data_IF_997374430094
#
_entry.id   IF_997374430094
#
_cell.length_a   1.000
_cell.length_b   1.000
_cell.length_c   1.000
_cell.angle_alpha   90.00
_cell.angle_beta   90.00
_cell.angle_gamma   90.00
#
_symmetry.space_group_name_H-M   'P 1'
#
loop_
_entity.id
_entity.type
_entity.pdbx_description
1 polymer ?
#
# COMPACT_ATOMS: atom_id res chain seq x y z
N UNK A 1 -3.44 -26.43 -6.45
CA UNK A 1 -2.59 -26.79 -7.54
C UNK A 1 -1.38 -26.10 -7.34
N UNK A 2 0.31 -26.32 -6.38
CA UNK A 2 0.97 -25.86 -6.17
C UNK A 2 1.91 -24.89 -7.19
N UNK A 3 2.17 -23.93 -7.86
CA UNK A 3 3.05 -23.72 -8.93
C UNK A 3 4.29 -23.97 -8.17
N UNK A 4 5.47 -25.00 -9.32
CA UNK A 4 6.63 -25.25 -8.84
C UNK A 4 7.52 -23.75 -8.73
N UNK A 5 8.26 -23.74 -7.82
CA UNK A 5 8.72 -22.35 -7.55
C UNK A 5 10.15 -22.58 -8.60
N UNK A 6 9.74 -21.07 -9.20
CA UNK A 6 11.64 -20.69 -10.28
C UNK A 6 11.24 -20.93 -11.85
N UNK A 7 9.98 -20.59 -12.28
CA UNK A 7 10.11 -19.90 -13.74
C UNK A 7 9.13 -19.18 -14.36
N UNK A 8 8.83 -18.00 -13.43
CA UNK A 8 8.11 -16.54 -13.55
C UNK A 8 8.71 -16.13 -14.21
N UNK A 9 8.47 -15.06 -15.25
CA UNK A 9 9.37 -13.99 -15.94
C UNK A 9 9.99 -12.73 -14.58
N UNK A 10 11.25 -12.75 -14.80
CA UNK A 10 11.77 -11.78 -13.93
C UNK A 10 11.29 -9.87 -14.48
N UNK A 11 10.58 -10.20 -15.26
CA UNK A 11 10.16 -8.64 -15.90
C UNK A 11 9.02 -9.00 -16.44
N UNK A 12 8.18 -7.99 -16.47
CA UNK A 12 6.70 -8.45 -16.68
C UNK A 12 6.42 -7.00 -17.55
N UNK A 13 6.37 -6.98 -18.83
CA UNK A 13 6.66 -5.93 -20.11
C UNK A 13 5.28 -4.98 -20.00
N UNK A 14 4.29 -5.91 -19.63
CA UNK A 14 2.76 -5.33 -18.96
C UNK A 14 2.80 -3.97 -18.12
N UNK A 15 3.70 -4.15 -17.12
CA UNK A 15 3.80 -3.57 -15.73
C UNK A 15 4.60 -2.31 -16.11
N UNK A 16 6.22 -2.58 -16.94
CA UNK A 16 6.90 -1.70 -17.66
C UNK A 16 5.42 -0.40 -18.09
N UNK A 17 4.71 -1.16 -19.20
CA UNK A 17 3.63 -0.31 -19.98
C UNK A 17 3.06 0.67 -19.82
N UNK A 18 2.50 -0.12 -18.11
CA UNK A 18 1.30 0.94 -17.29
C UNK A 18 2.35 1.71 -17.11
N UNK A 19 3.62 1.63 -16.10
CA UNK A 19 3.97 2.96 -15.37
C UNK A 19 4.41 3.51 -16.25
N UNK A 20 4.88 3.40 -17.49
CA UNK A 20 5.13 4.33 -18.83
C UNK A 20 4.26 5.39 -19.39
N UNK A 21 2.69 4.45 -19.34
CA UNK A 21 1.58 5.11 -19.69
C UNK A 21 0.95 6.15 -18.67
N UNK A 22 1.40 6.07 -17.49
CA UNK A 22 0.94 6.71 -16.06
C UNK A 22 1.70 8.07 -15.84
N UNK A 23 2.77 7.92 -16.23
CA UNK A 23 4.09 9.00 -16.37
C UNK A 23 4.00 9.98 -17.58
N UNK A 24 3.73 9.13 -18.97
CA UNK A 24 3.40 10.05 -20.29
C UNK A 24 2.08 10.26 -20.11
N UNK A 25 0.75 9.88 -19.40
CA UNK A 25 -0.23 10.61 -19.60
C UNK A 25 -1.01 11.56 -18.22
N UNK A 26 0.21 11.84 -17.50
CA UNK A 26 -0.56 11.95 -15.78
C UNK A 26 -1.18 13.31 -15.76
N UNK A 27 -0.69 14.46 -17.31
CA UNK A 27 -0.99 15.58 -16.85
C UNK A 27 -3.00 15.75 -18.03
N UNK A 28 -2.15 14.66 -19.32
CA UNK A 28 -3.88 15.02 -19.76
C UNK A 28 -4.94 13.63 -19.30
N UNK A 29 -4.46 13.07 -18.55
CA UNK A 29 -5.52 11.80 -17.89
C UNK A 29 -5.55 12.92 -16.41
N UNK A 30 -5.15 13.93 -15.83
CA UNK A 30 -5.36 14.91 -14.19
C UNK A 30 -5.09 13.33 -13.25
N UNK A 31 -4.14 12.79 -13.56
CA UNK A 31 -3.76 11.76 -12.80
C UNK A 31 -2.80 12.04 -11.34
N UNK A 32 -3.72 12.13 -10.14
CA UNK A 32 -3.20 13.06 -9.10
C UNK A 32 -2.78 12.04 -7.91
N UNK A 33 -3.07 10.69 -8.52
CA UNK A 33 -2.57 10.19 -7.37
C UNK A 33 -2.78 8.62 -7.68
N UNK A 34 -1.26 7.41 -7.74
CA UNK A 34 -1.18 6.10 -8.11
C UNK A 34 -1.31 5.16 -7.09
N UNK A 35 -2.55 4.57 -7.11
CA UNK A 35 -2.71 3.58 -5.85
C UNK A 35 -2.37 1.68 -6.55
N UNK A 36 -1.25 1.03 -5.97
CA UNK A 36 -0.93 -0.09 -6.62
C UNK A 36 -1.94 -1.04 -5.26
N UNK A 37 -2.86 -1.96 -5.79
CA UNK A 37 -3.66 -2.97 -4.69
C UNK A 37 -2.73 -4.08 -4.22
N UNK A 38 -1.39 -4.03 -4.11
CA UNK A 38 -0.64 -5.47 -3.87
C UNK A 38 -0.16 -6.71 -5.02
N UNK A 39 0.39 -7.23 -4.34
CA UNK A 39 0.73 -8.78 -5.32
C UNK A 39 1.84 -7.96 -6.20
N UNK A 40 2.78 -6.97 -6.17
CA UNK A 40 3.93 -6.56 -6.91
C UNK A 40 4.45 -7.33 -7.42
N UNK A 41 4.82 -8.11 -6.55
CA UNK A 41 5.54 -9.66 -6.72
C UNK A 41 4.80 -10.60 -6.64
N UNK A 42 5.28 -11.86 -7.33
CA UNK A 42 4.69 -13.03 -7.59
C UNK A 42 4.86 -14.00 -6.71
N UNK A 43 6.26 -14.66 -6.30
CA UNK A 43 7.34 -15.27 -5.66
C UNK A 43 8.23 -14.91 -4.60
N UNK A 44 7.81 -13.39 -3.78
CA UNK A 44 8.66 -12.59 -2.68
C UNK A 44 10.31 -13.25 -2.91
N UNK A 45 10.75 -12.85 -3.96
CA UNK A 45 12.28 -12.70 -4.20
C UNK A 45 12.99 -11.60 -5.01
N UNK A 46 14.24 -11.74 -4.75
CA UNK A 46 15.04 -10.07 -4.55
C UNK A 46 14.75 -9.97 -6.04
N UNK A 47 15.10 -11.03 -7.22
CA UNK A 47 14.78 -10.65 -8.78
C UNK A 47 12.99 -9.57 -9.52
N UNK A 48 12.55 -10.46 -8.34
CA UNK A 48 10.92 -9.93 -8.97
C UNK A 48 10.89 -8.27 -7.92
N UNK A 49 11.57 -8.38 -6.86
CA UNK A 49 11.34 -7.61 -6.02
C UNK A 49 12.28 -5.95 -6.58
N UNK A 50 13.68 -6.65 -7.17
CA UNK A 50 14.44 -5.33 -8.34
C UNK A 50 13.39 -4.90 -9.25
N UNK A 51 13.28 -5.81 -9.81
CA UNK A 51 11.88 -5.41 -11.18
C UNK A 51 10.97 -4.61 -10.94
N UNK A 52 10.30 -4.80 -9.58
CA UNK A 52 9.13 -3.94 -9.14
C UNK A 52 9.59 -2.66 -9.03
N UNK A 53 10.65 -2.56 -8.04
CA UNK A 53 11.11 -1.04 -7.19
C UNK A 53 11.74 -0.01 -8.48
N UNK A 54 12.65 -1.15 -9.27
CA UNK A 54 13.05 -0.37 -10.83
C UNK A 54 11.70 0.26 -11.56
N UNK A 55 10.46 -0.51 -11.70
CA UNK A 55 9.35 -0.32 -12.30
C UNK A 55 9.03 1.20 -11.79
N UNK A 56 8.45 1.18 -10.85
CA UNK A 56 7.84 2.19 -9.85
C UNK A 56 8.64 3.21 -10.07
N UNK A 57 10.11 3.10 -9.67
CA UNK A 57 10.92 4.29 -9.55
C UNK A 57 10.57 5.30 -10.39
N UNK A 58 10.04 5.25 -11.85
CA UNK A 58 9.95 5.73 -13.16
C UNK A 58 8.91 6.72 -12.16
N UNK A 59 8.19 6.91 -11.30
CA UNK A 59 6.96 7.57 -10.80
C UNK A 59 7.68 8.66 -10.05
N UNK A 60 9.06 8.32 -9.23
CA UNK A 60 9.51 8.70 -8.09
C UNK A 60 9.64 10.37 -9.18
N UNK A 61 8.86 11.42 -7.97
CA UNK A 61 9.24 13.07 -8.49
C UNK A 61 8.01 13.09 -9.42
N UNK A 62 7.00 12.32 -9.61
CA UNK A 62 6.59 12.80 -10.92
C UNK A 62 4.79 12.47 -10.55
N UNK A 63 4.83 11.60 -9.95
CA UNK A 63 3.15 11.38 -9.83
C UNK A 63 3.09 10.56 -8.05
N UNK A 64 2.43 11.14 -7.31
CA UNK A 64 2.14 10.62 -5.52
C UNK A 64 1.83 9.26 -6.04
N UNK A 65 2.31 7.84 -5.20
CA UNK A 65 2.03 6.98 -5.25
C UNK A 65 2.32 6.32 -4.18
N UNK A 66 1.03 4.90 -3.76
CA UNK A 66 1.32 4.16 -2.37
C UNK A 66 1.19 2.69 -2.74
N UNK A 67 1.91 1.44 -2.30
CA UNK A 67 1.89 0.03 -2.45
C UNK A 67 1.41 -0.42 -0.88
N UNK A 68 0.15 -0.85 -1.69
CA UNK A 68 -0.14 -2.14 -0.40
C UNK A 68 0.44 -3.30 -0.71
N UNK A 69 0.79 -3.94 0.36
CA UNK A 69 1.32 -5.68 0.26
C UNK A 69 0.41 -6.24 0.06
N UNK A 70 0.70 -7.36 -0.94
CA UNK A 70 -0.49 -8.32 -1.27
C UNK A 70 0.38 -9.81 -0.10
N UNK A 71 -0.81 -10.58 -0.47
CA UNK A 71 0.09 -11.94 0.39
C UNK A 71 1.13 -12.59 -0.40
N UNK A 72 1.16 -12.14 -1.79
CA UNK A 72 2.73 -12.71 -2.43
C UNK A 72 3.67 -11.71 -2.48
N UNK A 73 3.59 -10.71 -1.74
CA UNK A 73 4.49 -9.71 -1.01
C UNK A 73 5.02 -9.60 0.34
N UNK A 74 4.37 -10.70 0.95
CA UNK A 74 4.81 -11.17 2.30
C UNK A 74 5.07 -12.51 2.78
N UNK A 75 5.10 -13.05 3.40
CA UNK A 75 5.61 -14.37 4.20
C UNK A 75 4.00 -14.79 5.19
N UNK A 76 3.69 -15.63 5.30
CA UNK A 76 2.88 -16.51 6.19
C UNK A 76 2.75 -15.81 7.65
N UNK A 77 3.92 -15.33 8.02
CA UNK A 77 3.98 -14.61 9.02
C UNK A 77 3.88 -13.70 9.62
N UNK A 78 4.03 -12.61 8.66
CA UNK A 78 3.57 -11.02 8.77
C UNK A 78 4.58 -10.61 7.69
N UNK A 79 5.90 -11.30 7.90
CA UNK A 79 7.05 -10.85 7.52
C UNK A 79 7.35 -10.11 5.84
N UNK A 80 7.82 -8.86 5.88
CA UNK A 80 7.46 -7.92 4.92
C UNK A 80 8.90 -7.28 4.36
N UNK A 81 9.87 -7.95 4.78
CA UNK A 81 11.49 -7.67 4.63
C UNK A 81 11.59 -7.05 3.51
N UNK A 82 11.22 -7.88 1.96
CA UNK A 82 11.64 -7.62 1.23
C UNK A 82 11.04 -6.21 0.39
N UNK A 83 9.80 -6.63 0.86
CA UNK A 83 9.14 -5.11 0.57
C UNK A 83 9.86 -3.89 1.14
N UNK A 84 9.84 -3.85 2.39
CA UNK A 84 10.53 -3.14 2.96
C UNK A 84 11.68 -2.31 2.62
N UNK A 85 12.83 -3.33 1.99
CA UNK A 85 13.85 -2.94 1.74
C UNK A 85 14.12 -2.76 0.37
N UNK A 86 13.01 -2.95 -1.05
CA UNK A 86 12.61 -2.33 -1.69
C UNK A 86 11.96 -0.99 -2.11
N UNK A 87 11.25 -0.51 -1.11
CA UNK A 87 10.25 0.51 -0.80
C UNK A 87 10.27 1.00 0.43
N UNK A 88 11.61 1.60 1.04
CA UNK A 88 12.13 2.10 2.15
C UNK A 88 11.15 3.36 2.51
N UNK A 89 10.99 3.92 3.63
CA UNK A 89 10.34 4.86 3.92
C UNK A 89 11.10 6.01 3.06
N UNK A 90 12.49 6.42 3.29
CA UNK A 90 13.33 7.12 2.89
C UNK A 90 13.11 7.26 1.79
N UNK A 91 12.33 6.50 0.59
CA UNK A 91 11.90 6.79 -0.68
C UNK A 91 11.07 7.82 -1.14
N UNK A 92 10.07 8.23 0.04
CA UNK A 92 8.76 8.74 0.14
C UNK A 92 8.79 10.10 1.20
N UNK A 93 9.85 9.79 2.02
CA UNK A 93 10.26 10.84 3.47
C UNK A 93 10.12 12.35 2.13
N UNK A 94 9.89 13.26 3.14
CA UNK A 94 10.05 14.62 2.34
C UNK A 94 9.31 14.87 1.03
N UNK A 95 8.27 14.29 0.80
CA UNK A 95 6.99 14.43 0.04
C UNK A 95 6.00 14.32 0.61
N UNK A 96 5.40 16.17 0.12
CA UNK A 96 4.33 16.90 0.77
C UNK A 96 2.76 16.00 0.82
N UNK A 97 2.89 15.01 0.26
CA UNK A 97 1.90 13.79 -0.36
C UNK A 97 2.26 12.49 0.90
N UNK A 98 3.29 12.44 1.31
CA UNK A 98 3.80 10.93 2.77
C UNK A 98 3.18 11.39 3.61
N UNK A 99 2.16 11.59 3.81
CA UNK A 99 1.80 11.99 5.35
C UNK A 99 2.36 11.13 6.58
N UNK A 100 2.07 10.07 6.98
CA UNK A 100 2.51 9.20 8.54
C UNK A 100 2.44 7.37 7.27
N UNK A 101 3.53 6.95 8.11
CA UNK A 101 3.49 5.68 8.03
C UNK A 101 3.50 4.84 9.58
N UNK A 102 2.97 3.35 9.61
CA UNK A 102 2.88 2.65 10.95
C UNK A 102 3.88 2.34 11.32
N UNK A 103 4.58 2.29 12.57
CA UNK A 103 6.15 1.91 13.07
C UNK A 103 6.71 0.55 12.60
N UNK A 104 5.79 -0.10 13.01
CA UNK A 104 5.88 -2.01 13.02
C UNK A 104 5.80 -2.39 14.44
N UNK A 105 5.32 -3.18 14.25
CA UNK A 105 5.51 -3.94 16.06
C UNK A 105 6.60 -5.44 15.76
N UNK A 106 6.47 -5.63 17.04
CA UNK A 106 7.00 -7.07 17.39
C UNK A 106 5.99 -8.29 17.33
N UNK A 107 5.26 -9.18 16.69
CA UNK A 107 5.08 -10.09 16.49
C UNK A 107 4.75 -11.09 17.90
N UNK A 108 3.83 -12.10 17.69
CA UNK A 108 4.12 -13.12 19.29
C UNK A 108 5.64 -14.42 18.65
N UNK A 109 5.62 -14.22 17.65
CA UNK A 109 6.97 -14.93 17.22
C UNK A 109 8.15 -14.26 16.95
N UNK A 110 8.17 -13.35 17.60
CA UNK A 110 9.34 -12.33 18.00
C UNK A 110 10.13 -11.32 16.85
N UNK A 111 9.46 -11.55 15.47
CA UNK A 111 9.23 -10.76 14.33
C UNK A 111 9.31 -9.57 14.29
N UNK A 112 9.75 -8.54 13.85
CA UNK A 112 9.55 -7.27 13.44
C UNK A 112 8.67 -6.86 12.15
N UNK A 113 7.23 -6.80 12.08
CA UNK A 113 6.04 -6.89 11.15
C UNK A 113 5.75 -5.34 10.73
N UNK A 114 4.58 -5.37 9.94
CA UNK A 114 3.67 -4.12 9.63
C UNK A 114 4.44 -3.05 9.42
N UNK A 115 5.71 -2.44 9.64
CA UNK A 115 6.40 -1.16 9.59
C UNK A 115 7.03 -1.06 8.20
N UNK A 116 7.86 0.47 8.42
CA UNK A 116 8.52 0.89 7.07
C UNK A 116 8.06 1.07 5.58
N UNK A 117 6.80 1.63 5.51
CA UNK A 117 6.08 2.11 4.14
C UNK A 117 4.91 0.69 4.46
N UNK A 118 4.77 -0.81 5.11
CA UNK A 118 3.84 -1.79 4.33
C UNK A 118 2.43 -0.76 4.75
N UNK A 119 2.20 -0.16 5.64
CA UNK A 119 0.75 0.82 6.15
C UNK A 119 0.79 2.22 5.82
N UNK A 120 0.61 3.35 5.19
CA UNK A 120 0.87 4.48 5.04
C UNK A 120 -0.61 4.91 5.19
N UNK A 121 -0.20 6.88 5.27
CA UNK A 121 -1.57 7.47 4.74
C UNK A 121 -0.56 8.68 3.89
N UNK A 122 -1.37 8.57 3.03
CA UNK A 122 -0.85 9.50 1.97
C UNK A 122 -1.94 10.90 1.48
N UNK A 123 -1.62 11.45 1.11
CA UNK A 123 -2.53 13.15 0.99
C UNK A 123 -2.44 13.72 -0.71
N UNK A 124 -3.79 13.27 -1.11
CA UNK A 124 -3.43 14.45 -2.49
C UNK A 124 -4.70 15.11 -2.35
N UNK A 125 -5.07 16.20 -3.57
CA UNK A 125 -6.74 16.50 -4.12
C UNK A 125 -6.20 17.40 -5.10
N UNK A 126 -6.87 18.14 -5.64
CA UNK A 126 -6.96 19.33 -6.62
C UNK A 126 -8.29 20.46 -6.35
N UNK A 127 -7.93 21.81 -6.30
CA UNK A 127 -8.94 22.67 -5.97
C UNK A 127 -9.84 22.45 -4.50
N UNK A 128 -10.47 22.53 -4.53
CA UNK A 128 -11.60 22.46 -3.20
C UNK A 128 -11.60 20.70 -2.72
N UNK A 129 -11.04 19.93 -3.66
CA UNK A 129 -11.10 18.47 -3.37
C UNK A 129 -10.07 17.71 -2.83
N UNK A 130 -10.57 17.42 -1.43
CA UNK A 130 -9.32 17.01 -0.61
C UNK A 130 -9.55 14.95 -0.26
N UNK A 131 -8.16 14.78 -0.59
CA UNK A 131 -8.33 12.98 -0.10
C UNK A 131 -7.56 12.59 0.74
N UNK A 132 -7.56 11.76 1.43
CA UNK A 132 -6.62 10.99 2.22
C UNK A 132 -6.72 9.21 2.14
N UNK A 133 -4.90 8.87 1.37
CA UNK A 133 -5.45 7.26 0.86
C UNK A 133 -4.61 6.74 2.43
N UNK A 134 -5.13 5.72 3.17
CA UNK A 134 -4.96 4.62 3.77
C UNK A 134 -4.33 3.38 2.76
N UNK A 135 -3.38 3.31 3.22
CA UNK A 135 -2.93 1.87 2.55
C UNK A 135 -2.48 0.47 3.48
N UNK A 136 -3.57 -0.37 3.38
CA UNK A 136 -2.81 -1.72 4.44
C UNK A 136 -2.54 -2.76 3.60
N UNK A 137 -0.95 -3.32 4.46
CA UNK A 137 -0.96 -4.73 4.13
C UNK A 137 -2.27 -5.75 3.96
N UNK A 138 -2.05 -6.82 3.43
CA UNK A 138 -3.16 -7.51 2.93
C UNK A 138 -2.99 -7.89 4.96
N UNK A 139 -3.97 -8.55 4.97
CA UNK A 139 -4.87 -8.63 6.35
C UNK A 139 -4.32 -8.11 7.69
N UNK A 140 -4.44 -6.98 7.44
CA UNK A 140 -3.70 -5.91 8.26
C UNK A 140 -3.89 -5.94 9.91
N UNK A 141 -3.56 -6.53 10.73
CA UNK A 141 -3.21 -6.49 12.02
C UNK A 141 -3.94 -5.60 13.19
N UNK A 142 -4.57 -5.87 14.38
CA UNK A 142 -5.53 -5.02 15.15
C UNK A 142 -4.63 -3.72 15.57
N UNK A 143 -3.08 -3.77 15.50
CA UNK A 143 -2.46 -2.87 15.93
C UNK A 143 -2.45 -1.94 14.84
N UNK A 144 -2.14 -1.93 13.47
CA UNK A 144 -2.12 -1.52 11.86
C UNK A 144 -3.59 -0.76 11.93
N UNK A 145 -4.48 -1.27 11.85
CA UNK A 145 -5.95 -0.64 11.97
C UNK A 145 -6.20 0.11 13.21
N UNK A 146 -5.55 -0.26 14.28
CA UNK A 146 -6.12 0.73 15.43
C UNK A 146 -5.54 2.09 14.81
N UNK A 147 -3.61 2.26 14.45
CA UNK A 147 -2.72 3.33 13.92
C UNK A 147 -3.61 3.86 12.74
N UNK A 148 -4.36 3.23 12.00
CA UNK A 148 -5.15 4.15 10.68
C UNK A 148 -6.08 4.83 11.07
N UNK A 149 -7.04 3.93 12.19
CA UNK A 149 -8.20 4.43 12.75
C UNK A 149 -7.76 6.24 13.29
N UNK A 150 -6.61 6.37 14.25
CA UNK A 150 -6.50 7.25 14.70
C UNK A 150 -5.74 7.98 13.84
N UNK A 151 -4.84 7.83 13.06
CA UNK A 151 -4.11 8.78 11.70
C UNK A 151 -5.27 9.28 10.96
N UNK A 152 -6.26 8.56 11.14
CA UNK A 152 -7.53 9.34 10.09
C UNK A 152 -8.46 10.55 10.67
N UNK A 153 -8.40 10.52 11.77
CA UNK A 153 -9.00 11.29 13.11
C UNK A 153 -8.02 13.21 12.35
N UNK A 154 -7.53 13.07 12.04
CA UNK A 154 -6.01 13.80 11.92
C UNK A 154 -6.84 14.76 10.52
N UNK A 155 -7.76 13.88 9.98
CA UNK A 155 -7.90 14.74 8.39
C UNK A 155 -9.85 14.84 7.88
N UNK A 156 -10.26 15.31 9.17
CA UNK A 156 -11.57 15.45 9.19
C UNK A 156 -12.36 15.96 7.43
N UNK A 157 -11.25 16.92 7.21
CA UNK A 157 -11.73 17.56 5.76
C UNK A 157 -11.68 16.75 4.69
N UNK A 158 -11.30 15.42 4.63
CA UNK A 158 -10.68 14.37 3.36
C UNK A 158 -11.38 13.81 3.50
N UNK A 159 -11.91 13.37 1.82
CA UNK A 159 -12.81 12.04 1.87
C UNK A 159 -11.30 10.71 1.55
N UNK A 160 -11.87 10.00 2.56
CA UNK A 160 -10.92 8.81 2.90
C UNK A 160 -11.18 7.42 1.50
N UNK A 161 -9.92 7.61 1.18
CA UNK A 161 -10.14 6.34 0.50
C UNK A 161 -8.84 5.16 1.03
N UNK A 162 -9.39 3.61 1.54
CA UNK A 162 -8.57 2.80 1.70
C UNK A 162 -8.72 1.63 0.38
N UNK A 163 -7.00 1.50 0.48
CA UNK A 163 -6.32 0.65 -0.60
C UNK A 163 -6.11 -0.51 0.30
N UNK A 164 -5.88 -1.93 0.02
CA UNK A 164 -5.63 -3.23 0.47
C UNK A 164 -5.97 -4.47 -0.25
N UNK A 165 -4.94 -5.07 -0.24
CA UNK A 165 -5.01 -6.73 -1.34
C UNK A 165 -6.01 -7.62 -1.17
N UNK A 166 -6.77 -6.92 0.35
CA UNK A 166 -7.91 -7.77 0.84
C UNK A 166 -9.02 -7.90 0.04
N UNK A 167 -9.36 -9.13 -0.79
CA UNK A 167 -10.68 -9.55 -1.12
C UNK A 167 -11.96 -9.28 -1.07
N UNK A 168 -13.10 -8.71 -1.13
CA UNK A 168 -14.06 -7.84 -0.56
C UNK A 168 -15.09 -9.15 0.20
N UNK A 169 -15.05 -10.58 -0.06
CA UNK A 169 -15.34 -12.21 0.33
C UNK A 169 -14.60 -12.44 1.77
N UNK A 170 -13.07 -11.85 1.71
CA UNK A 170 -12.42 -11.95 3.23
C UNK A 170 -12.79 -10.90 3.77
N UNK A 171 -12.95 -9.82 3.15
CA UNK A 171 -13.90 -8.66 3.90
C UNK A 171 -14.88 -8.93 4.91
N UNK A 172 -15.95 -9.75 4.26
CA UNK A 172 -16.90 -10.48 5.34
C UNK A 172 -16.38 -11.08 5.78
N UNK A 173 -15.54 -11.70 5.99
CA UNK A 173 -15.36 -13.30 6.91
C UNK A 173 -15.12 -12.90 8.53
N UNK A 174 -14.06 -11.78 8.67
CA UNK A 174 -13.40 -11.52 9.71
C UNK A 174 -12.49 -9.97 10.18
N UNK A 175 -11.68 -9.99 9.06
CA UNK A 175 -11.68 -8.28 9.39
C UNK A 175 -11.98 -6.84 8.29
N UNK A 176 -12.40 -7.36 7.75
CA UNK A 176 -12.96 -6.62 6.74
C UNK A 176 -14.90 -5.91 7.54
N UNK A 177 -15.35 -6.39 8.08
CA UNK A 177 -16.50 -5.75 8.84
C UNK A 177 -16.12 -5.29 9.96
N UNK A 178 -14.40 -5.17 10.25
CA UNK A 178 -13.89 -4.38 11.45
C UNK A 178 -13.25 -3.25 10.46
N UNK A 179 -12.34 -3.11 9.75
CA UNK A 179 -12.18 -2.12 9.26
C UNK A 179 -13.26 -0.86 8.74
N UNK A 180 -14.60 -1.70 8.00
CA UNK A 180 -15.28 -1.05 7.34
C UNK A 180 -16.53 -0.33 8.71
N UNK A 181 -16.39 -1.17 9.81
CA UNK A 181 -17.45 -0.44 11.32
C UNK A 181 -16.02 -0.01 11.56
N UNK A 182 -15.18 0.02 11.90
CA UNK A 182 -14.32 1.24 12.66
C UNK A 182 -13.98 2.77 11.92
N UNK A 183 -14.53 2.30 10.35
CA UNK A 183 -14.09 3.42 9.47
C UNK A 183 -15.64 4.36 9.46
N UNK A 184 -16.67 3.14 9.35
CA UNK A 184 -18.10 3.96 9.25
C UNK A 184 -17.94 5.08 10.64
N UNK A 185 -17.75 4.14 11.99
CA UNK A 185 -17.56 5.06 13.60
C UNK A 185 -17.29 6.10 13.48
N UNK A 186 -16.31 6.42 12.53
CA UNK A 186 -15.44 7.43 12.34
C UNK A 186 -16.66 8.64 11.53
N UNK A 187 -16.57 8.21 10.65
CA UNK A 187 -18.02 8.87 9.86
C UNK A 187 -19.45 9.06 10.19
N UNK A 188 -19.70 8.71 10.96
CA UNK A 188 -20.90 9.00 12.40
C UNK A 188 -20.85 9.59 13.37
N UNK A 189 -19.65 10.20 13.79
CA UNK A 189 -19.43 10.79 14.75
C UNK A 189 -19.30 11.73 14.80
N UNK A 190 -20.65 12.50 14.44
CA UNK A 190 -21.19 13.95 14.32
C UNK A 190 -22.30 13.63 15.62
#
# INVERSE_FOLDING_TARGET
RGRKPGKGPTRNAKFDAIVDWLVANREKENILFVSHTGDITDMDNDPQWRFASNAMARLDGKLPYAISPGNHDMKSNGDTSFFRRYFPTSRFEGNPWYAATFSGYTNSLGLFVSGNNANTICLFGQGSEKFVVVTLECNAPDPVLNWAAKELEKYPDRRVIVSTHQDIGAIEKKNGRRIYNDLNALSEGE
#
